data_IF_011396364713
#
_entry.id   IF_011396364713
#
_cell.length_a   1.000
_cell.length_b   1.000
_cell.length_c   1.000
_cell.angle_alpha   90.00
_cell.angle_beta   90.00
_cell.angle_gamma   90.00
#
_symmetry.space_group_name_H-M   'P 1'
#
loop_
_entity.id
_entity.type
_entity.pdbx_description
1 polymer ?
#
# COMPACT_ATOMS: atom_id res chain seq x y z
N UNK A 1 -6.68 15.76 16.00
CA UNK A 1 -8.32 15.66 16.70
C UNK A 1 -8.81 16.98 17.51
N UNK A 2 -9.56 17.04 17.53
CA UNK A 2 -9.90 18.54 18.71
C UNK A 2 -10.77 17.80 19.97
N UNK A 3 -9.82 17.92 20.78
CA UNK A 3 -10.13 16.60 22.34
C UNK A 3 -10.83 18.01 23.20
N UNK A 4 -10.57 18.94 23.37
CA UNK A 4 -11.63 19.97 23.92
C UNK A 4 -10.81 21.31 23.39
N UNK A 5 -12.05 21.87 23.28
CA UNK A 5 -11.69 23.61 23.27
C UNK A 5 -12.50 23.99 21.78
N UNK A 6 -12.07 25.18 21.40
CA UNK A 6 -12.65 26.18 20.82
C UNK A 6 -11.67 26.23 19.45
N UNK A 7 -12.32 25.65 18.12
CA UNK A 7 -11.51 26.07 17.17
C UNK A 7 -12.37 27.20 15.70
N UNK A 8 -11.67 27.71 14.91
CA UNK A 8 -12.09 28.27 14.08
C UNK A 8 -11.31 27.57 13.00
N UNK A 9 -12.05 26.80 11.94
CA UNK A 9 -11.22 25.93 10.87
C UNK A 9 -11.82 26.30 9.30
N UNK A 10 -10.75 26.52 7.95
CA UNK A 10 -11.15 27.33 6.90
C UNK A 10 -11.73 25.87 6.08
N UNK A 11 -12.90 25.51 5.72
CA UNK A 11 -13.46 24.48 4.69
C UNK A 11 -12.33 24.34 3.50
N UNK A 12 -11.27 23.29 3.33
CA UNK A 12 -10.80 23.12 2.27
C UNK A 12 -11.50 22.08 0.84
N UNK A 13 -12.46 21.60 1.91
CA UNK A 13 -13.26 20.51 0.47
C UNK A 13 -14.59 20.24 1.39
N UNK A 14 -15.62 20.17 0.33
CA UNK A 14 -16.68 19.67 1.04
C UNK A 14 -17.92 18.54 -0.02
N UNK A 15 -18.73 17.64 0.70
CA UNK A 15 -19.82 16.83 -0.15
C UNK A 15 -18.12 15.64 -0.21
N UNK A 16 -18.74 15.29 -2.00
CA UNK A 16 -17.56 14.61 -2.34
C UNK A 16 -16.16 14.86 -2.52
N UNK A 17 -15.73 15.77 -2.43
CA UNK A 17 -14.26 16.39 -1.99
C UNK A 17 -13.83 15.88 -0.94
N UNK A 18 -14.58 15.47 -0.15
CA UNK A 18 -14.00 15.17 1.66
C UNK A 18 -12.93 13.77 1.57
N UNK A 19 -12.07 13.85 2.30
CA UNK A 19 -11.33 12.94 2.55
C UNK A 19 -12.08 11.64 2.70
N UNK A 20 -13.29 11.30 4.25
CA UNK A 20 -13.96 10.75 3.94
C UNK A 20 -15.05 10.26 2.70
N UNK A 21 -15.19 11.12 1.91
CA UNK A 21 -16.38 10.50 0.76
C UNK A 21 -15.00 9.31 -0.82
N UNK A 22 -13.75 10.23 -0.28
CA UNK A 22 -12.76 9.55 -0.84
C UNK A 22 -12.35 7.97 -0.44
N UNK A 23 -12.74 7.80 0.70
CA UNK A 23 -12.21 6.43 1.12
C UNK A 23 -13.67 5.62 1.51
N UNK A 24 -14.81 6.18 1.47
CA UNK A 24 -16.32 5.81 1.50
C UNK A 24 -16.31 4.79 -0.28
N UNK A 25 -15.96 5.90 -1.24
CA UNK A 25 -15.62 5.82 -3.24
C UNK A 25 -14.78 4.73 -3.40
N UNK A 26 -13.70 4.68 -2.57
CA UNK A 26 -12.70 3.75 -2.51
C UNK A 26 -12.71 2.32 -2.23
N UNK A 27 -13.54 2.18 -1.35
CA UNK A 27 -13.91 0.97 -0.77
C UNK A 27 -14.95 0.30 -1.43
N UNK A 28 -16.36 1.16 -1.93
CA UNK A 28 -17.42 0.95 -3.01
C UNK A 28 -16.66 0.48 -4.11
N UNK A 29 -15.69 1.19 -4.83
CA UNK A 29 -14.76 0.51 -6.06
C UNK A 29 -13.91 -0.75 -5.99
N UNK A 30 -13.19 -1.01 -4.29
CA UNK A 30 -13.14 -2.31 -4.09
C UNK A 30 -13.99 -3.55 -4.59
N UNK A 31 -14.95 -2.98 -4.04
CA UNK A 31 -15.92 -4.20 -3.62
C UNK A 31 -17.11 -4.55 -4.87
N UNK A 32 -16.64 -4.07 -5.93
CA UNK A 32 -17.30 -3.92 -7.38
C UNK A 32 -16.92 -4.80 -8.40
N UNK A 33 -15.26 -4.58 -7.88
CA UNK A 33 -14.57 -5.35 -9.19
C UNK A 33 -14.73 -6.68 -9.07
N UNK A 34 -14.56 -7.63 -9.60
CA UNK A 34 -14.61 -9.63 -9.55
C UNK A 34 -13.11 -9.86 -9.79
N UNK A 35 -12.31 -10.26 -8.39
CA UNK A 35 -11.34 -10.65 -8.18
C UNK A 35 -10.96 -11.92 -8.81
N UNK A 36 -9.66 -12.21 -8.93
CA UNK A 36 -9.31 -13.51 -9.97
C UNK A 36 -9.27 -15.03 -8.74
N UNK A 37 -10.10 -14.78 -7.32
CA UNK A 37 -10.55 -15.86 -7.11
C UNK A 37 -11.70 -16.39 -7.65
N UNK A 38 -12.43 -15.32 -7.73
CA UNK A 38 -14.23 -15.16 -8.38
C UNK A 38 -14.62 -15.86 -9.69
N UNK A 39 -13.03 -15.75 -10.68
CA UNK A 39 -12.47 -16.29 -11.82
C UNK A 39 -12.52 -17.67 -11.65
N UNK A 40 -11.99 -17.95 -11.16
CA UNK A 40 -11.14 -19.54 -10.16
C UNK A 40 -12.72 -20.49 -10.19
N UNK A 41 -13.52 -19.71 -9.41
CA UNK A 41 -15.13 -20.38 -9.06
C UNK A 41 -15.85 -20.15 -10.34
N UNK A 42 -15.68 -19.30 -11.21
CA UNK A 42 -16.43 -19.51 -12.56
C UNK A 42 -16.00 -20.63 -13.89
N UNK A 43 -14.48 -21.17 -13.60
CA UNK A 43 -13.98 -22.17 -14.03
C UNK A 43 -14.65 -23.14 -13.77
N UNK A 44 -13.98 -23.40 -12.33
CA UNK A 44 -14.97 -24.68 -11.51
C UNK A 44 -16.47 -24.90 -11.92
N UNK A 45 -17.15 -23.83 -11.75
CA UNK A 45 -18.52 -24.34 -12.53
C UNK A 45 -18.81 -24.69 -13.64
N UNK A 46 -17.50 -23.55 -14.66
CA UNK A 46 -17.70 -24.26 -16.50
C UNK A 46 -17.30 -26.02 -16.11
N UNK A 47 -16.97 -26.59 -15.34
CA UNK A 47 -16.53 -27.90 -15.92
C UNK A 47 -17.74 -28.72 -14.70
N UNK A 48 -18.10 -28.19 -13.71
CA UNK A 48 -19.05 -28.69 -12.90
C UNK A 48 -20.27 -28.71 -13.06
N UNK A 49 -20.69 -28.26 -13.74
CA UNK A 49 -22.35 -28.16 -14.72
C UNK A 49 -22.51 -29.41 -15.66
N UNK A 50 -21.51 -29.58 -16.65
CA UNK A 50 -21.47 -30.39 -17.45
C UNK A 50 -21.53 -31.83 -16.97
N UNK A 51 -20.54 -32.15 -15.94
CA UNK A 51 -19.95 -33.19 -15.30
C UNK A 51 -21.63 -33.54 -14.30
N UNK A 52 -22.27 -32.51 -13.53
CA UNK A 52 -23.64 -33.02 -12.85
C UNK A 52 -24.70 -33.39 -13.48
N UNK A 53 -24.66 -32.60 -14.63
CA UNK A 53 -25.44 -32.53 -16.14
C UNK A 53 -25.21 -34.51 -16.46
N UNK A 54 -24.01 -34.85 -16.63
CA UNK A 54 -23.69 -36.20 -16.95
C UNK A 54 -24.24 -37.46 -16.26
N UNK A 55 -24.10 -36.91 -14.91
CA UNK A 55 -23.94 -37.51 -13.90
C UNK A 55 -25.53 -37.56 -13.38
N UNK A 56 -26.43 -36.87 -13.91
CA UNK A 56 -27.84 -36.93 -13.64
C UNK A 56 -28.68 -37.65 -15.12
N UNK A 57 -27.95 -37.57 -16.03
CA UNK A 57 -28.16 -38.72 -17.38
C UNK A 57 -27.99 -39.74 -17.17
N UNK A 58 -26.87 -40.12 -16.46
CA UNK A 58 -26.51 -41.44 -16.46
C UNK A 58 -27.26 -42.24 -15.28
N UNK A 59 -27.84 -41.51 -13.82
CA UNK A 59 -28.64 -41.48 -12.90
C UNK A 59 -30.06 -42.00 -13.49
N UNK A 60 -30.74 -41.47 -14.48
CA UNK A 60 -32.25 -41.24 -15.03
C UNK A 60 -31.93 -42.91 -15.72
N UNK A 61 -31.22 -42.94 -16.82
CA UNK A 61 -30.92 -44.23 -17.43
C UNK A 61 -30.89 -45.51 -16.85
N UNK A 62 -29.79 -45.13 -15.96
CA UNK A 62 -29.08 -46.33 -14.97
C UNK A 62 -30.34 -46.65 -14.07
N UNK A 63 -30.90 -46.14 -13.16
CA UNK A 63 -32.19 -46.19 -12.50
C UNK A 63 -33.23 -46.65 -13.50
N UNK A 64 -33.68 -46.63 -14.40
CA UNK A 64 -34.70 -46.75 -15.33
C UNK A 64 -34.66 -48.27 -15.92
N UNK A 65 -33.37 -48.68 -16.11
CA UNK A 65 -32.80 -50.01 -16.87
C UNK A 65 -33.27 -50.67 -15.22
N UNK A 66 -32.72 -50.68 -14.09
CA UNK A 66 -32.61 -51.58 -12.76
C UNK A 66 -33.95 -51.08 -12.50
N UNK A 67 -34.92 -50.08 -11.98
CA UNK A 67 -35.93 -50.15 -11.32
C UNK A 67 -36.81 -50.57 -12.42
N UNK A 68 -36.93 -50.49 -13.64
CA UNK A 68 -37.84 -50.43 -15.03
C UNK A 68 -39.40 -49.63 -14.77
N UNK A 69 -38.73 -48.61 -13.99
CA UNK A 69 -39.87 -47.42 -13.87
C UNK A 69 -39.44 -46.43 -14.24
N UNK A 70 -40.20 -45.27 -15.02
CA UNK A 70 -39.45 -44.18 -15.32
C UNK A 70 -39.67 -43.12 -13.98
N UNK A 71 -41.01 -42.98 -13.52
CA UNK A 71 -41.32 -41.86 -12.83
C UNK A 71 -40.53 -41.99 -11.74
N UNK A 72 -39.56 -43.07 -10.76
CA UNK A 72 -38.42 -43.05 -9.89
C UNK A 72 -37.35 -42.61 -10.55
N UNK A 73 -36.38 -43.19 -11.71
CA UNK A 73 -35.99 -43.17 -11.97
C UNK A 73 -35.61 -41.45 -11.91
N UNK A 74 -37.21 -40.47 -13.07
CA UNK A 74 -36.82 -39.75 -12.99
C UNK A 74 -36.78 -38.77 -11.78
N UNK A 75 -37.25 -38.48 -10.82
CA UNK A 75 -37.36 -38.44 -9.50
C UNK A 75 -35.38 -38.38 -8.50
N UNK A 76 -35.17 -39.54 -8.84
CA UNK A 76 -33.34 -39.34 -8.72
C UNK A 76 -32.68 -38.79 -9.33
N UNK A 77 -32.48 -38.60 -11.01
CA UNK A 77 -32.15 -37.72 -11.76
C UNK A 77 -32.88 -35.98 -11.16
N UNK A 78 -33.53 -35.41 -11.15
CA UNK A 78 -34.21 -34.08 -10.49
C UNK A 78 -33.23 -34.43 -9.25
N UNK A 79 -33.29 -34.97 -8.21
CA UNK A 79 -32.74 -35.11 -7.03
C UNK A 79 -30.92 -34.29 -7.01
N UNK A 80 -30.48 -35.19 -8.20
CA UNK A 80 -29.53 -35.10 -8.04
C UNK A 80 -28.70 -33.66 -8.88
N UNK A 81 -29.92 -33.55 -9.68
CA UNK A 81 -29.59 -31.87 -10.15
C UNK A 81 -30.06 -30.88 -9.50
N UNK A 82 -31.25 -31.15 -8.30
CA UNK A 82 -31.12 -30.06 -7.30
C UNK A 82 -30.14 -30.08 -5.86
N UNK A 83 -29.73 -31.12 -5.58
CA UNK A 83 -28.64 -30.92 -4.44
C UNK A 83 -27.68 -30.54 -5.14
N UNK A 84 -26.66 -30.60 -6.14
CA UNK A 84 -25.86 -30.43 -6.93
C UNK A 84 -25.65 -28.89 -7.04
N UNK A 85 -26.70 -28.09 -6.84
CA UNK A 85 -26.61 -26.05 -6.94
C UNK A 85 -25.24 -25.78 -6.23
N UNK A 86 -24.36 -25.29 -6.34
CA UNK A 86 -23.23 -24.58 -5.48
C UNK A 86 -24.10 -22.96 -5.40
N UNK A 87 -24.99 -23.07 -4.52
CA UNK A 87 -25.81 -21.98 -4.11
C UNK A 87 -25.21 -20.94 -3.60
N UNK A 88 -24.65 -21.54 -2.62
CA UNK A 88 -23.85 -20.87 -1.24
C UNK A 88 -21.99 -20.63 -1.99
N UNK A 89 -21.28 -21.12 -2.86
CA UNK A 89 -20.74 -20.78 -3.63
C UNK A 89 -20.26 -19.17 -4.13
N UNK A 90 -21.47 -18.73 -4.65
CA UNK A 90 -21.69 -17.81 -5.04
C UNK A 90 -21.41 -16.09 -4.57
N UNK A 91 -22.23 -16.66 -3.12
CA UNK A 91 -22.21 -15.65 -1.71
C UNK A 91 -20.88 -15.47 -1.22
N UNK A 92 -20.25 -16.51 -0.70
CA UNK A 92 -19.31 -17.13 0.00
C UNK A 92 -17.56 -16.02 -0.20
N UNK A 93 -17.09 -15.85 -1.84
CA UNK A 93 -16.29 -15.16 -2.11
C UNK A 93 -16.65 -13.64 -1.88
N UNK A 94 -17.35 -13.34 -2.61
CA UNK A 94 -17.80 -11.95 -1.84
C UNK A 94 -17.84 -11.21 -0.63
N UNK A 95 -18.23 -11.96 -0.06
CA UNK A 95 -18.74 -11.83 1.25
C UNK A 95 -17.47 -11.52 2.26
N UNK A 96 -16.27 -12.80 2.27
CA UNK A 96 -15.04 -12.58 2.51
C UNK A 96 -14.72 -11.86 2.62
N UNK A 97 -14.31 -11.46 0.88
CA UNK A 97 -13.76 -10.25 0.64
C UNK A 97 -14.06 -8.53 1.34
N UNK A 98 -15.73 -8.78 1.52
CA UNK A 98 -16.18 -7.50 1.96
C UNK A 98 -16.06 -7.43 3.12
N UNK A 99 -15.90 -8.24 4.07
CA UNK A 99 -15.31 -8.13 5.74
C UNK A 99 -13.75 -8.22 5.71
N UNK A 100 -12.99 -8.61 4.80
CA UNK A 100 -11.54 -8.51 4.87
C UNK A 100 -10.94 -7.39 4.33
N UNK A 101 -12.02 -6.42 2.97
CA UNK A 101 -11.65 -4.79 2.97
C UNK A 101 -12.29 -3.82 4.41
N UNK A 102 -13.28 -4.47 4.97
CA UNK A 102 -13.76 -3.63 6.13
C UNK A 102 -12.93 -3.70 6.79
N UNK A 103 -12.45 -4.58 7.58
CA UNK A 103 -11.51 -4.87 8.69
C UNK A 103 -10.29 -4.58 8.35
N UNK A 104 -9.59 -4.40 7.28
CA UNK A 104 -8.68 -3.62 6.51
C UNK A 104 -9.02 -1.93 6.81
N UNK A 105 -9.87 -1.23 6.66
CA UNK A 105 -10.58 -0.08 6.48
C UNK A 105 -10.39 0.41 8.04
N UNK A 106 -10.90 -0.50 8.86
CA UNK A 106 -11.20 0.01 10.10
C UNK A 106 -9.78 -0.13 11.10
N UNK A 107 -8.68 -0.45 10.57
CA UNK A 107 -7.08 -0.81 10.89
C UNK A 107 -6.56 0.30 10.45
N UNK A 108 -6.89 1.47 9.38
CA UNK A 108 -6.44 2.27 8.41
C UNK A 108 -5.35 1.50 7.23
N UNK A 109 -5.97 0.31 6.43
CA UNK A 109 -5.39 -0.32 5.73
C UNK A 109 -6.63 -0.34 4.38
N UNK A 110 -6.66 0.73 3.34
CA UNK A 110 -7.44 0.67 2.26
C UNK A 110 -6.60 -0.17 0.91
N UNK A 111 -7.50 -1.09 0.24
CA UNK A 111 -7.18 -1.50 -0.76
C UNK A 111 -8.05 -1.26 -1.85
N UNK A 112 -7.57 -0.48 -2.72
CA UNK A 112 -8.38 -0.37 -3.95
C UNK A 112 -9.18 -1.31 -5.07
N UNK A 113 -8.50 -2.04 -4.66
CA UNK A 113 -9.06 -3.50 -5.84
C UNK A 113 -9.20 -4.78 -4.59
N UNK A 114 -10.42 -5.73 -4.77
CA UNK A 114 -9.93 -6.82 -4.09
C UNK A 114 -8.85 -8.15 -5.09
N UNK A 115 -8.48 -7.36 -5.95
CA UNK A 115 -7.22 -8.29 -6.84
C UNK A 115 -5.95 -8.28 -5.92
N UNK A 116 -5.80 -6.64 -5.42
CA UNK A 116 -4.61 -6.43 -4.70
C UNK A 116 -4.57 -7.16 -3.08
N UNK A 117 -5.76 -7.50 -3.00
CA UNK A 117 -5.97 -8.38 -1.72
C UNK A 117 -5.46 -9.52 -1.44
N UNK A 118 -5.11 -10.03 -2.36
CA UNK A 118 -4.93 -11.29 -3.21
C UNK A 118 -3.63 -11.65 -3.37
N UNK A 119 -3.27 -10.43 -4.36
CA UNK A 119 -1.69 -10.55 -4.91
C UNK A 119 -0.71 -10.49 -3.00
N UNK A 120 -1.18 -9.90 -2.21
CA UNK A 120 0.01 -9.52 -1.04
C UNK A 120 -0.03 -10.91 -0.34
N UNK A 121 -0.81 -12.26 -0.80
CA UNK A 121 -0.38 -13.18 -0.39
C UNK A 121 0.78 -13.81 -0.53
N UNK A 122 1.49 -13.30 -1.66
CA UNK A 122 2.07 -13.96 -3.07
C UNK A 122 3.36 -13.11 -3.04
N UNK A 123 3.69 -11.92 -2.12
CA UNK A 123 4.62 -10.96 -2.13
C UNK A 123 5.93 -11.69 -1.88
N UNK A 124 6.91 -11.90 -2.68
CA UNK A 124 8.48 -12.45 -2.15
C UNK A 124 9.22 -11.53 -1.65
N UNK A 125 8.90 -10.02 -2.12
CA UNK A 125 10.02 -9.02 -1.59
C UNK A 125 9.49 -7.37 -1.65
N UNK A 126 9.76 -6.74 -0.63
CA UNK A 126 9.33 -5.27 -0.54
C UNK A 126 10.46 -4.85 -1.01
N UNK A 127 10.39 -2.89 -1.87
CA UNK A 127 11.36 -2.27 -2.11
C UNK A 127 10.66 -0.68 -1.63
N UNK A 128 11.51 -0.34 -0.75
CA UNK A 128 11.55 1.05 -0.35
C UNK A 128 12.10 1.93 -0.85
N UNK A 129 11.08 3.11 -1.03
CA UNK A 129 11.50 4.20 -1.77
C UNK A 129 12.04 4.82 0.26
N UNK A 130 12.94 5.58 0.05
CA UNK A 130 13.65 6.07 1.60
C UNK A 130 12.76 7.53 1.82
N UNK A 131 12.75 8.62 1.45
CA UNK A 131 12.24 9.75 1.64
C UNK A 131 10.97 9.82 1.80
N UNK A 132 10.03 10.09 2.80
CA UNK A 132 8.69 10.10 3.43
C UNK A 132 8.57 8.53 3.64
N UNK A 133 8.78 7.32 3.56
CA UNK A 133 8.68 6.13 3.40
C UNK A 133 9.25 5.53 4.73
N UNK A 134 10.45 5.60 4.65
CA UNK A 134 11.26 4.71 5.65
C UNK A 134 11.55 5.72 6.63
N UNK A 135 11.72 7.01 6.11
CA UNK A 135 11.69 8.30 7.04
C UNK A 135 10.36 9.42 7.06
N UNK A 136 10.62 10.21 7.82
CA UNK A 136 9.32 11.00 8.32
C UNK A 136 9.40 11.79 6.89
N UNK A 137 10.42 12.38 6.14
CA UNK A 137 10.31 13.52 5.42
C UNK A 137 10.63 14.28 6.53
N UNK A 138 10.27 14.64 7.14
CA UNK A 138 11.06 15.65 8.14
C UNK A 138 12.59 15.74 8.42
N UNK A 139 12.76 16.85 8.10
CA UNK A 139 14.35 17.10 8.03
C UNK A 139 14.65 17.58 9.81
N UNK A 140 15.91 17.39 10.43
CA UNK A 140 16.18 17.96 10.96
C UNK A 140 18.08 18.47 11.34
N UNK A 141 18.12 19.44 12.19
CA UNK A 141 19.14 20.26 11.89
C UNK A 141 20.59 18.91 12.15
N UNK A 142 21.31 18.31 11.63
CA UNK A 142 21.92 17.42 11.88
C UNK A 142 23.49 18.05 12.78
N UNK A 143 24.06 18.68 11.76
CA UNK A 143 25.32 19.68 12.18
C UNK A 143 25.17 21.23 11.67
N UNK A 144 26.51 21.86 11.71
CA UNK A 144 26.66 23.22 11.20
C UNK A 144 28.03 23.19 11.03
N UNK A 145 29.07 24.11 9.86
CA UNK A 145 30.46 24.27 10.27
C UNK A 145 30.21 26.02 9.87
N UNK A 146 30.85 26.75 10.91
CA UNK A 146 31.40 28.28 10.46
C UNK A 146 32.83 28.51 9.89
N UNK A 147 33.20 28.73 8.73
CA UNK A 147 34.56 28.73 8.10
C UNK A 147 35.01 29.95 8.49
N UNK A 148 34.47 31.45 7.90
CA UNK A 148 34.50 32.46 8.06
C UNK A 148 34.68 32.57 9.63
N UNK A 149 36.43 32.97 10.39
CA UNK A 149 36.53 33.33 11.54
C UNK A 149 35.73 34.84 12.36
N UNK A 150 35.03 35.46 11.26
CA UNK A 150 34.43 37.41 11.60
C UNK A 150 33.29 36.70 11.76
N UNK A 151 32.43 35.80 11.44
CA UNK A 151 31.21 35.35 11.89
C UNK A 151 30.92 34.57 12.83
N UNK A 152 30.23 34.66 13.85
CA UNK A 152 29.73 34.11 15.33
C UNK A 152 27.91 32.97 14.28
N UNK A 153 27.90 32.32 15.66
CA UNK A 153 26.82 31.50 15.57
C UNK A 153 25.46 31.95 15.23
N UNK A 154 25.11 33.23 16.23
CA UNK A 154 23.83 33.65 16.15
C UNK A 154 24.15 34.58 14.91
N UNK A 155 24.58 34.95 14.36
CA UNK A 155 24.79 35.79 12.99
C UNK A 155 24.42 34.55 11.68
N UNK A 156 24.89 33.85 11.83
CA UNK A 156 25.27 32.42 10.78
C UNK A 156 24.02 31.88 11.18
N UNK A 157 23.14 31.80 12.10
CA UNK A 157 21.92 30.88 12.50
C UNK A 157 20.65 31.93 11.54
N UNK A 158 21.22 33.06 12.02
CA UNK A 158 20.33 34.28 11.55
C UNK A 158 19.97 34.69 9.54
N UNK A 159 21.29 34.26 9.42
CA UNK A 159 21.48 34.57 8.09
C UNK A 159 21.02 33.64 7.40
N UNK A 160 21.16 32.15 7.55
CA UNK A 160 20.87 30.79 7.23
C UNK A 160 19.26 30.92 7.16
N UNK A 161 18.76 31.42 8.69
CA UNK A 161 16.98 31.12 8.52
C UNK A 161 16.53 32.03 7.97
N UNK A 162 17.00 33.17 7.54
CA UNK A 162 16.41 34.46 6.68
C UNK A 162 16.45 34.22 5.55
N UNK A 163 17.50 34.10 5.21
CA UNK A 163 17.33 33.53 3.39
C UNK A 163 16.30 32.34 3.57
N UNK A 164 16.25 30.93 3.79
CA UNK A 164 15.57 29.65 3.76
C UNK A 164 14.09 30.01 4.37
N UNK A 165 14.12 31.08 4.50
CA UNK A 165 12.24 31.51 5.14
C UNK A 165 11.52 31.76 3.66
N UNK A 166 12.31 31.67 2.54
CA UNK A 166 11.87 32.86 1.24
C UNK A 166 11.69 30.95 0.54
N UNK A 167 12.20 29.58 0.79
CA UNK A 167 12.06 28.90 -0.06
C UNK A 167 10.71 28.34 0.27
N UNK A 168 10.14 27.26 -0.02
CA UNK A 168 9.21 26.23 0.24
C UNK A 168 10.03 24.51 0.18
N UNK A 169 10.95 24.43 -0.27
CA UNK A 169 11.53 23.29 0.18
C UNK A 169 11.76 22.62 1.72
N UNK A 170 11.77 21.12 1.77
CA UNK A 170 11.68 20.53 3.34
C UNK A 170 12.97 21.42 3.43
N UNK A 171 13.98 20.97 3.25
CA UNK A 171 15.17 21.22 3.89
C UNK A 171 15.37 22.73 4.57
N UNK A 172 15.11 24.09 3.75
CA UNK A 172 14.71 25.08 3.76
C UNK A 172 13.33 25.62 4.79
N UNK A 173 12.76 24.82 5.12
CA UNK A 173 11.43 24.95 6.15
C UNK A 173 12.34 24.13 7.53
N UNK A 174 13.11 23.09 7.51
CA UNK A 174 13.77 22.72 9.05
C UNK A 174 14.38 23.63 9.21
N UNK A 175 15.48 24.39 8.60
CA UNK A 175 16.52 25.42 8.65
C UNK A 175 15.86 26.55 9.09
N UNK A 176 14.82 27.63 9.03
CA UNK A 176 13.85 28.06 9.19
C UNK A 176 13.37 28.34 10.55
N UNK A 177 13.08 27.19 10.81
CA UNK A 177 11.60 26.63 12.19
C UNK A 177 12.90 26.05 13.01
N UNK A 178 13.88 25.95 13.06
CA UNK A 178 14.71 25.50 14.21
C UNK A 178 15.46 26.44 14.40
N UNK A 179 16.08 27.30 13.24
CA UNK A 179 17.08 28.41 13.70
C UNK A 179 16.07 29.90 13.47
N UNK A 180 15.04 29.79 14.13
CA UNK A 180 14.20 31.03 13.99
C UNK A 180 14.25 32.24 15.07
N UNK A 181 15.03 32.94 14.58
CA UNK A 181 15.76 34.00 15.63
C UNK A 181 14.40 35.10 15.37
N UNK A 182 14.62 35.99 16.67
CA UNK A 182 13.29 37.06 17.22
C UNK A 182 13.48 38.60 16.09
N UNK A 183 14.75 38.25 15.73
CA UNK A 183 15.24 39.32 14.94
C UNK A 183 15.77 39.27 13.21
N UNK A 184 14.78 38.94 12.07
CA UNK A 184 14.67 38.73 11.04
C UNK A 184 15.69 39.54 10.34
N UNK A 185 16.55 39.73 9.38
CA UNK A 185 16.90 40.16 8.09
C UNK A 185 16.54 40.96 6.79
N UNK A 186 16.35 42.16 7.34
CA UNK A 186 15.32 42.82 5.93
C UNK A 186 16.86 42.77 4.89
N UNK A 187 16.21 41.71 3.99
CA UNK A 187 16.78 41.70 2.18
C UNK A 187 16.08 42.78 1.23
N UNK A 188 17.02 43.23 0.36
CA UNK A 188 16.64 44.56 -0.85
C UNK A 188 16.35 43.53 -1.66
N UNK A 189 16.38 42.17 -2.06
CA UNK A 189 15.70 41.61 -2.68
C UNK A 189 16.09 40.13 -2.39
N UNK A 190 14.93 38.99 -2.48
CA UNK A 190 15.44 37.74 -2.34
C UNK A 190 15.00 36.95 -3.68
N UNK A 191 15.67 36.07 -4.54
CA UNK A 191 15.53 35.42 -5.35
C UNK A 191 15.78 33.78 -5.25
N UNK A 192 15.21 32.92 -6.05
CA UNK A 192 15.37 31.82 -5.97
C UNK A 192 15.65 31.02 -7.32
N UNK A 193 17.12 30.79 -7.07
CA UNK A 193 17.75 30.06 -8.32
C UNK A 193 17.35 28.48 -8.32
N UNK A 194 16.08 28.34 -9.26
CA UNK A 194 16.11 27.10 -9.63
C UNK A 194 17.00 25.92 -9.77
N UNK A 195 17.30 24.88 -8.71
CA UNK A 195 18.29 23.77 -8.68
C UNK A 195 19.51 23.95 -7.73
N UNK A 196 19.48 25.31 -7.70
CA UNK A 196 20.38 25.45 -6.89
C UNK A 196 20.58 26.06 -5.37
N UNK A 197 19.57 26.72 -5.43
CA UNK A 197 19.24 27.57 -3.87
C UNK A 197 18.57 28.95 -3.74
N UNK A 198 18.67 29.39 -2.72
CA UNK A 198 18.12 30.57 -2.74
C UNK A 198 19.22 32.04 -2.35
N UNK A 199 19.13 33.38 -3.30
CA UNK A 199 20.07 33.95 -3.19
C UNK A 199 19.29 35.44 -2.73
N UNK A 200 20.16 36.68 -1.53
CA UNK A 200 19.78 37.36 -1.11
C UNK A 200 20.54 38.44 -0.90
N UNK A 201 20.36 40.33 -1.18
CA UNK A 201 21.18 41.02 -1.35
C UNK A 201 20.79 41.76 0.36
N UNK A 202 21.34 42.39 0.86
CA UNK A 202 20.56 43.15 1.84
C UNK A 202 20.96 44.39 2.25
N UNK A 203 20.53 45.25 2.91
CA UNK A 203 20.56 46.98 2.88
C UNK A 203 22.26 47.20 2.50
N UNK A 204 22.94 46.69 2.66
CA UNK A 204 24.60 47.21 2.44
C UNK A 204 24.72 46.96 1.38
N UNK A 205 24.02 45.91 0.70
CA UNK A 205 24.32 45.66 -0.70
C UNK A 205 25.62 44.09 -1.10
N UNK A 206 25.66 43.34 0.07
CA UNK A 206 26.19 42.34 0.62
C UNK A 206 25.32 41.38 -0.45
N UNK A 207 25.78 40.30 -1.13
CA UNK A 207 25.43 38.96 -1.67
C UNK A 207 25.03 37.76 -0.96
N UNK A 208 24.35 37.27 -0.06
CA UNK A 208 24.27 36.03 0.00
C UNK A 208 23.77 34.99 -0.60
N UNK A 209 24.11 33.90 -0.29
CA UNK A 209 23.68 32.69 -0.92
C UNK A 209 23.40 31.63 -0.35
N UNK A 210 22.28 30.75 -0.24
CA UNK A 210 22.27 29.31 0.33
C UNK A 210 21.39 28.59 -0.49
N UNK A 211 22.56 27.34 -0.99
CA UNK A 211 22.04 26.24 -1.95
C UNK A 211 22.99 25.08 -1.71
N UNK A 212 22.91 24.09 -2.81
CA UNK A 212 23.55 22.66 -3.30
C UNK A 212 25.15 23.10 -3.51
N UNK A 213 25.65 21.97 -3.01
CA UNK A 213 27.10 21.78 -3.68
C UNK A 213 27.46 22.85 -5.20
N UNK A 214 26.79 22.75 -6.12
CA UNK A 214 26.82 23.38 -7.72
C UNK A 214 27.04 24.66 -6.83
N UNK A 215 26.44 25.37 -6.18
CA UNK A 215 26.47 26.98 -6.18
C UNK A 215 28.01 27.21 -5.61
N UNK A 216 28.43 26.24 -4.82
CA UNK A 216 29.61 26.24 -3.68
C UNK A 216 30.73 25.43 -4.50
N UNK A 217 30.86 25.17 -5.79
CA UNK A 217 31.95 24.01 -6.24
C UNK A 217 33.13 24.89 -6.60
N UNK A 218 32.84 26.36 -7.13
CA UNK A 218 34.17 27.07 -7.21
C UNK A 218 34.79 27.50 -5.85
N UNK A 219 34.28 27.29 -4.76
CA UNK A 219 34.43 27.82 -3.62
C UNK A 219 35.01 26.34 -2.67
N UNK A 220 34.20 25.09 -2.44
CA UNK A 220 34.59 24.13 -1.96
C UNK A 220 34.61 23.17 -2.84
N UNK A 221 36.00 21.84 -2.44
CA UNK A 221 35.78 20.54 -3.05
C UNK A 221 34.93 19.55 -2.36
N UNK A 222 34.64 19.97 -1.25
CA UNK A 222 33.68 18.74 -0.34
C UNK A 222 32.49 19.23 -0.82
N UNK A 223 31.90 18.03 -1.15
CA UNK A 223 30.66 17.72 -1.55
C UNK A 223 29.72 16.70 -0.94
N UNK A 224 29.93 16.34 0.40
CA UNK A 224 29.65 15.96 1.37
C UNK A 224 28.20 16.49 2.27
N UNK A 225 28.37 17.75 1.70
CA UNK A 225 27.28 18.81 2.90
C UNK A 225 25.88 18.94 1.95
N UNK A 226 24.64 19.18 3.16
CA UNK A 226 23.32 19.83 2.54
C UNK A 226 23.19 21.19 1.58
N UNK A 227 23.45 22.02 2.22
CA UNK A 227 23.45 23.08 2.49
C UNK A 227 24.56 24.65 2.77
N UNK A 228 25.42 24.90 1.70
CA UNK A 228 26.29 25.51 1.81
C UNK A 228 25.48 27.50 1.94
N UNK A 229 26.48 28.09 2.75
CA UNK A 229 26.30 29.51 2.56
C UNK A 229 28.00 30.05 2.51
N UNK A 230 27.03 31.25 2.04
CA UNK A 230 28.54 32.10 0.58
C UNK A 230 27.91 33.58 1.16
N UNK A 231 28.88 34.73 1.64
CA UNK A 231 29.05 35.77 1.24
C UNK A 231 29.73 36.33 -0.01
N UNK A 232 29.57 37.32 -0.63
CA UNK A 232 30.25 37.86 -1.35
C UNK A 232 31.55 36.96 -2.15
N UNK A 233 31.01 35.70 -2.28
CA UNK A 233 31.73 35.20 -3.51
C UNK A 233 32.64 33.95 -2.38
N UNK A 234 32.50 34.28 -1.01
CA UNK A 234 33.00 33.70 0.06
C UNK A 234 32.49 32.58 0.37
N UNK A 235 33.43 31.72 1.02
CA UNK A 235 32.14 30.89 1.92
C UNK A 235 32.49 30.74 2.94
N UNK A 236 31.05 30.73 3.89
CA UNK A 236 30.61 31.49 5.20
C UNK A 236 30.68 30.69 5.91
N UNK A 237 30.21 28.88 5.61
CA UNK A 237 29.83 27.67 6.47
C UNK A 237 29.31 26.81 5.70
N UNK A 238 28.65 25.86 6.30
CA UNK A 238 27.30 25.10 5.47
C UNK A 238 26.71 24.34 6.61
N UNK A 239 25.64 23.70 6.07
CA UNK A 239 24.81 23.35 7.11
C UNK A 239 23.91 21.88 6.91
N UNK A 240 24.63 20.57 7.24
CA UNK A 240 24.14 19.50 7.59
C UNK A 240 22.57 19.02 8.04
N UNK A 241 21.46 18.65 7.14
CA UNK A 241 20.42 17.73 7.70
C UNK A 241 20.40 16.78 7.53
N UNK A 242 19.91 16.23 8.61
CA UNK A 242 19.22 14.32 8.58
C UNK A 242 17.82 14.30 8.03
N UNK A 243 17.29 13.24 7.44
CA UNK A 243 15.74 13.13 7.62
C UNK A 243 15.15 12.03 8.86
N UNK A 244 14.48 12.34 9.27
CA UNK A 244 14.67 11.19 10.59
C UNK A 244 13.72 10.02 10.14
N UNK A 245 14.69 8.81 10.67
CA UNK A 245 14.19 7.76 10.65
C UNK A 245 12.35 7.53 11.05
N UNK A 246 11.28 6.87 10.42
CA UNK A 246 10.83 6.42 11.32
C UNK A 246 10.80 5.24 12.10
N UNK A 247 10.55 5.73 13.86
CA UNK A 247 10.83 4.78 14.79
C UNK A 247 10.14 3.14 14.82
N UNK A 248 9.08 3.06 13.57
CA UNK A 248 8.69 1.50 13.54
C UNK A 248 9.73 0.96 12.49
N UNK A 249 10.27 1.98 11.41
CA UNK A 249 10.52 1.02 10.29
C UNK A 249 11.73 -0.05 10.29
N UNK A 250 12.80 0.28 11.69
CA UNK A 250 13.65 -1.16 12.05
C UNK A 250 12.11 -2.33 12.23
N UNK A 251 11.32 -2.12 13.14
CA UNK A 251 10.49 -3.45 13.40
C UNK A 251 9.83 -4.01 12.28
N UNK A 252 9.14 -3.29 11.33
CA UNK A 252 8.41 -3.60 10.39
C UNK A 252 9.32 -4.22 9.39
N UNK A 253 10.72 -4.24 8.88
CA UNK A 253 12.13 -4.97 8.30
C UNK A 253 12.22 -6.15 8.87
N UNK A 254 12.08 -5.95 10.12
CA UNK A 254 12.91 -7.44 11.11
C UNK A 254 11.07 -8.44 11.04
N UNK A 255 10.11 -7.66 10.67
CA UNK A 255 9.12 -8.68 10.52
C UNK A 255 8.71 -9.36 9.00
N UNK A 256 9.26 -8.18 7.97
CA UNK A 256 9.29 -9.02 6.98
C UNK A 256 10.21 -9.99 6.83
N UNK A 257 11.79 -9.96 7.45
CA UNK A 257 12.83 -10.74 7.59
C UNK A 257 11.79 -12.13 8.13
N UNK A 258 11.46 -11.83 9.29
CA UNK A 258 10.46 -13.33 10.16
C UNK A 258 9.60 -14.20 8.83
N UNK A 259 8.54 -12.96 8.01
CA UNK A 259 8.16 -13.89 7.34
C UNK A 259 8.68 -14.18 6.03
N UNK A 260 10.18 -14.08 5.69
CA UNK A 260 11.13 -14.50 4.72
C UNK A 260 10.44 -13.85 3.15
N UNK A 261 10.77 -12.10 3.43
CA UNK A 261 10.19 -11.69 2.62
C UNK A 261 11.29 -10.59 3.23
N UNK A 262 12.22 -10.66 1.48
CA UNK A 262 13.35 -9.75 1.17
C UNK A 262 12.76 -8.17 0.65
N UNK A 263 13.60 -7.56 1.53
CA UNK A 263 13.68 -5.93 1.64
C UNK A 263 14.71 -5.15 0.79
N UNK A 264 14.39 -4.64 0.08
CA UNK A 264 15.44 -3.49 -1.45
C UNK A 264 15.42 -2.15 -0.98
N UNK A 265 16.39 -1.32 -0.42
CA UNK A 265 16.08 0.10 -0.70
C UNK A 265 16.35 0.54 -1.81
N UNK A 266 15.10 1.52 -2.68
CA UNK A 266 15.73 1.95 -3.74
C UNK A 266 15.63 3.54 -3.76
N UNK A 267 16.87 4.18 -4.11
CA UNK A 267 16.77 5.58 -3.32
C UNK A 267 17.69 6.23 -4.60
N UNK A 268 17.63 7.94 -4.34
CA UNK A 268 18.65 8.83 -5.17
C UNK A 268 19.36 9.02 -4.28
N UNK A 269 19.61 9.13 -3.31
CA UNK A 269 20.27 9.47 -2.63
C UNK A 269 22.23 8.91 -3.18
N UNK A 270 23.29 9.55 -2.50
CA UNK A 270 24.41 8.96 -2.60
C UNK A 270 24.56 7.28 -2.16
N UNK A 271 25.42 6.51 -2.80
CA UNK A 271 25.57 5.18 -2.25
C UNK A 271 25.90 5.04 -0.72
N UNK A 272 26.80 6.12 -0.20
CA UNK A 272 26.90 5.62 1.05
C UNK A 272 26.06 6.00 2.11
N UNK A 273 25.72 6.85 1.85
CA UNK A 273 24.01 7.35 2.71
C UNK A 273 23.26 6.37 3.33
N UNK A 274 22.88 5.68 1.59
CA UNK A 274 21.61 4.66 1.37
C UNK A 274 22.40 3.35 2.37
N UNK A 275 23.65 3.22 2.56
CA UNK A 275 24.44 1.80 2.91
C UNK A 275 24.14 2.28 4.15
N UNK A 276 24.97 3.34 4.56
CA UNK A 276 24.36 3.21 6.20
C UNK A 276 22.88 3.09 6.63
N UNK A 277 22.29 3.69 5.96
CA UNK A 277 20.51 3.72 6.78
C UNK A 277 20.23 2.06 5.90
N UNK A 278 20.75 1.59 5.11
CA UNK A 278 20.72 -0.08 5.07
C UNK A 278 21.12 -0.86 6.05
N UNK A 279 22.00 -0.64 6.71
CA UNK A 279 22.98 -1.20 7.96
C UNK A 279 22.27 -1.21 9.30
N UNK A 280 21.82 0.37 9.12
CA UNK A 280 20.66 0.44 10.46
C UNK A 280 19.01 0.13 10.34
N UNK A 281 18.82 0.05 9.64
CA UNK A 281 17.38 -1.06 9.04
C UNK A 281 17.44 -2.26 9.19
N UNK A 282 18.51 -2.63 8.95
CA UNK A 282 19.27 -4.39 8.71
C UNK A 282 18.34 -4.61 7.27
N UNK A 283 18.31 -3.84 6.22
CA UNK A 283 17.62 -4.21 4.38
C UNK A 283 18.84 -5.08 4.02
N UNK A 284 18.18 -5.72 2.92
CA UNK A 284 18.67 -7.01 2.47
C UNK A 284 19.60 -6.05 1.25
N UNK A 285 19.40 -5.48 0.08
CA UNK A 285 19.99 -5.02 -0.43
C UNK A 285 19.29 -3.05 -0.93
N UNK A 286 20.67 -2.76 -1.73
CA UNK A 286 20.51 -1.23 -1.93
C UNK A 286 20.61 -0.98 -3.16
N UNK A 287 19.94 -0.19 -3.72
CA UNK A 287 19.72 0.45 -5.14
C UNK A 287 19.96 1.97 -4.57
N UNK A 288 21.24 2.71 -4.72
CA UNK A 288 21.55 4.08 -4.79
C UNK A 288 21.59 5.02 -5.95
N UNK A 289 21.30 6.18 -5.97
CA UNK A 289 21.97 6.85 -7.41
C UNK A 289 21.01 6.73 -8.48
N UNK A 290 19.57 6.56 -8.41
CA UNK A 290 18.82 6.60 -9.23
C UNK A 290 18.11 7.71 -9.25
N UNK A 291 17.77 8.22 -11.14
CA UNK A 291 16.75 8.70 -11.28
C UNK A 291 14.96 8.33 -11.41
N UNK A 292 14.58 9.06 -11.41
CA UNK A 292 12.67 8.40 -11.31
C UNK A 292 12.35 7.69 -12.27
N UNK A 293 13.29 7.65 -13.46
CA UNK A 293 13.32 6.68 -14.42
C UNK A 293 13.97 5.71 -14.06
N UNK A 294 14.88 5.71 -13.81
CA UNK A 294 15.67 4.06 -13.38
C UNK A 294 15.15 3.30 -12.42
N UNK A 295 14.18 4.12 -11.50
CA UNK A 295 13.24 3.60 -10.31
C UNK A 295 12.56 2.66 -10.73
N UNK A 296 11.93 3.47 -12.29
CA UNK A 296 10.76 2.65 -12.53
C UNK A 296 11.29 1.32 -13.33
N UNK A 297 12.14 1.38 -14.41
CA UNK A 297 12.67 0.45 -14.43
C UNK A 297 13.18 -1.02 -13.78
N UNK A 298 13.49 -0.45 -12.86
CA UNK A 298 14.24 -1.53 -11.59
C UNK A 298 13.32 -2.21 -10.74
N UNK A 299 11.93 -1.55 -10.83
CA UNK A 299 10.81 -2.31 -10.16
C UNK A 299 9.72 -2.96 -11.15
N UNK A 300 10.14 -2.41 -12.37
CA UNK A 300 9.42 -3.04 -13.79
C UNK A 300 10.59 -4.72 -13.63
N UNK A 301 11.76 -4.91 -13.56
CA UNK A 301 12.61 -5.63 -14.05
C UNK A 301 11.77 -6.80 -12.61
N UNK A 302 12.48 -5.94 -11.26
CA UNK A 302 11.99 -6.66 -9.79
C UNK A 302 10.62 -7.47 -9.97
N UNK A 303 9.76 -6.59 -10.56
CA UNK A 303 8.39 -7.22 -10.37
C UNK A 303 7.89 -8.36 -11.34
N UNK A 304 8.91 -8.22 -12.84
CA UNK A 304 9.17 -9.52 -13.50
C UNK A 304 9.93 -10.55 -12.90
N UNK A 305 10.58 -10.38 -12.33
CA UNK A 305 11.19 -11.76 -11.57
C UNK A 305 10.59 -12.29 -10.27
N UNK A 306 9.90 -11.93 -8.86
CA UNK A 306 9.58 -11.81 -8.37
C UNK A 306 8.25 -10.95 -7.89
N UNK A 307 7.32 -11.43 -7.55
CA UNK A 307 6.46 -10.67 -6.88
C UNK A 307 6.76 -9.32 -5.90
N UNK A 308 6.23 -8.51 -6.51
CA UNK A 308 7.33 -6.95 -5.56
C UNK A 308 6.04 -6.03 -5.36
N UNK A 309 6.33 -5.88 -3.80
CA UNK A 309 5.66 -4.64 -3.43
C UNK A 309 6.46 -3.23 -3.51
N UNK A 310 5.93 -2.07 -4.14
CA UNK A 310 6.53 -1.09 -4.08
C UNK A 310 6.29 -0.12 -2.50
N UNK A 311 6.54 0.46 -1.82
CA UNK A 311 6.24 1.29 -0.98
C UNK A 311 6.85 3.07 -1.14
N UNK A 312 5.97 3.84 -1.24
CA UNK A 312 6.34 5.23 -1.51
C UNK A 312 5.92 6.05 -0.63
N UNK A 313 5.82 7.01 -0.72
CA UNK A 313 4.70 8.67 -0.49
C UNK A 313 4.02 8.68 -1.93
N UNK A 314 4.48 8.26 -3.18
CA UNK A 314 3.83 8.90 -4.51
C UNK A 314 3.70 10.02 -4.63
N UNK A 315 4.36 10.94 -3.88
CA UNK A 315 4.80 12.20 -5.16
C UNK A 315 5.54 12.29 -5.82
N UNK A 316 6.84 11.70 -5.65
CA UNK A 316 7.96 11.20 -6.97
C UNK A 316 7.68 10.13 -7.18
N UNK A 317 7.10 8.96 -6.94
CA UNK A 317 7.16 7.11 -7.31
C UNK A 317 5.69 6.78 -7.63
N UNK A 318 4.95 7.75 -7.74
CA UNK A 318 3.53 7.39 -8.17
C UNK A 318 4.15 6.27 -9.54
N UNK A 319 4.62 6.75 -10.61
CA UNK A 319 4.55 5.60 -11.82
C UNK A 319 5.27 4.58 -11.38
N UNK A 320 6.20 4.52 -10.42
CA UNK A 320 6.97 3.13 -10.07
C UNK A 320 5.75 2.63 -8.90
N UNK A 321 4.97 2.86 -8.36
CA UNK A 321 4.19 2.24 -7.99
C UNK A 321 3.26 1.14 -8.92
N UNK A 322 2.76 2.26 -9.75
CA UNK A 322 1.52 1.72 -10.74
C UNK A 322 2.24 0.50 -11.20
N UNK A 323 3.79 0.14 -11.63
CA UNK A 323 4.66 -0.60 -12.27
C UNK A 323 4.43 -1.79 -11.17
N UNK A 324 4.60 -1.82 -9.73
CA UNK A 324 5.02 -2.82 -9.03
C UNK A 324 3.72 -3.92 -9.12
N UNK A 325 4.28 -5.20 -8.68
CA UNK A 325 3.17 -5.90 -8.87
C UNK A 325 1.83 -5.56 -7.39
N UNK A 326 2.47 -4.78 -6.59
CA UNK A 326 1.74 -4.41 -5.71
C UNK A 326 1.72 -2.79 -5.18
N UNK A 327 1.30 -1.34 -5.52
CA UNK A 327 1.63 -0.26 -5.32
C UNK A 327 1.20 0.04 -3.76
N UNK A 328 1.89 0.57 -2.93
CA UNK A 328 1.66 0.26 -1.75
C UNK A 328 2.02 2.38 -1.37
N UNK A 329 1.49 3.02 -1.25
CA UNK A 329 1.41 4.50 -0.36
C UNK A 329 1.17 4.78 0.61
N UNK A 330 2.06 5.83 1.42
CA UNK A 330 1.55 6.25 2.68
C UNK A 330 0.59 7.27 2.57
N UNK A 331 -0.25 7.81 3.84
CA UNK A 331 -0.97 8.36 3.53
C UNK A 331 -1.26 10.03 3.91
N UNK A 332 0.32 10.07 4.33
CA UNK A 332 0.73 11.62 3.65
C UNK A 332 0.99 12.34 2.69
N UNK A 333 1.02 11.11 1.71
CA UNK A 333 1.16 11.46 0.28
C UNK A 333 -0.37 12.68 -0.38
N UNK A 334 -0.06 13.20 -1.37
CA UNK A 334 -0.76 13.92 -2.24
C UNK A 334 -1.84 13.15 -2.70
N UNK A 335 -3.24 14.05 -3.08
CA UNK A 335 -4.15 13.28 -3.73
C UNK A 335 -4.19 11.93 -5.01
N UNK A 336 -3.02 12.65 -5.72
CA UNK A 336 -2.51 11.90 -7.06
C UNK A 336 -1.49 10.56 -6.87
N UNK A 337 -1.21 10.79 -5.77
CA UNK A 337 -0.51 9.24 -5.01
C UNK A 337 -1.60 8.39 -4.51
N UNK A 338 -2.71 9.10 -3.73
CA UNK A 338 -3.68 7.96 -3.40
C UNK A 338 -4.52 7.20 -5.10
N UNK A 339 -4.51 8.03 -5.51
CA UNK A 339 -5.35 8.09 -7.23
C UNK A 339 -4.17 6.79 -7.63
N UNK A 340 -3.04 6.67 -7.65
CA UNK A 340 -1.72 5.67 -8.20
C UNK A 340 -1.68 4.71 -7.36
N UNK A 341 -1.81 4.59 -5.99
CA UNK A 341 -1.44 2.85 -5.27
C UNK A 341 -2.70 2.09 -5.65
N UNK A 342 -2.54 0.97 -5.15
CA UNK A 342 -3.02 -0.25 -5.24
C UNK A 342 -3.94 -0.24 -3.74
N UNK A 343 -2.72 0.07 -2.62
CA UNK A 343 -3.14 -0.12 -1.38
C UNK A 343 -2.35 1.54 -0.76
N UNK A 344 -3.19 1.66 0.31
CA UNK A 344 -3.11 3.05 0.80
C UNK A 344 -3.01 2.56 2.60
N UNK A 345 -1.72 2.99 2.77
CA UNK A 345 -1.89 3.10 4.37
C UNK A 345 -1.97 3.86 5.45
N UNK A 346 -3.19 4.39 6.22
CA UNK A 346 -3.41 5.67 6.87
C UNK A 346 -2.73 5.94 7.84
N UNK A 347 -3.16 6.72 8.50
CA UNK A 347 -2.37 7.42 9.88
C UNK A 347 -2.29 6.14 10.79
N UNK A 348 -1.14 5.78 10.46
CA UNK A 348 -0.05 5.07 11.42
C UNK A 348 1.01 4.44 10.61
N UNK A 349 0.99 4.52 9.22
CA UNK A 349 1.82 4.63 8.36
C UNK A 349 2.25 3.50 8.53
N UNK A 350 4.18 3.12 8.36
CA UNK A 350 4.79 2.34 7.63
C UNK A 350 4.41 0.90 8.57
N UNK A 351 3.78 1.06 10.25
CA UNK A 351 3.62 -0.04 11.24
C UNK A 351 2.58 -1.03 10.97
N UNK A 352 1.62 -0.41 9.53
CA UNK A 352 0.03 -0.96 9.40
C UNK A 352 0.88 -2.47 7.84
N UNK A 353 2.13 -2.15 7.71
CA UNK A 353 2.11 -2.78 6.46
C UNK A 353 2.25 -4.08 6.78
N UNK A 354 3.04 -4.81 7.68
CA UNK A 354 2.92 -6.28 8.14
C UNK A 354 1.56 -7.13 8.46
N UNK A 355 0.27 -5.66 9.03
CA UNK A 355 -1.05 -6.03 9.36
C UNK A 355 -1.85 -6.62 7.94
N UNK A 356 -0.85 -5.64 6.84
CA UNK A 356 -1.72 -5.59 5.14
C UNK A 356 -1.07 -7.21 4.56
N UNK A 357 -0.04 -7.33 5.01
CA UNK A 357 0.41 -8.49 4.41
C UNK A 357 -0.07 -9.75 5.27
N UNK A 358 -1.01 -9.87 6.43
CA UNK A 358 -1.81 -10.97 6.88
C UNK A 358 -2.66 -10.87 6.45
N UNK A 359 -3.39 -9.93 6.42
CA UNK A 359 -4.98 -9.86 6.29
C UNK A 359 -4.96 -10.18 5.19
N UNK A 360 -4.27 -10.04 3.50
CA UNK A 360 -4.20 -10.58 2.65
C UNK A 360 -4.41 -12.42 2.53
N UNK A 361 -3.13 -12.74 3.57
CA UNK A 361 -3.33 -14.28 3.82
C UNK A 361 -4.78 -14.31 4.44
N UNK A 362 -5.03 -14.04 5.21
CA UNK A 362 -6.21 -14.66 6.07
C UNK A 362 -7.54 -15.10 4.99
N UNK A 363 -7.49 -13.84 4.66
CA UNK A 363 -8.89 -13.71 3.58
C UNK A 363 -8.77 -14.71 2.81
N UNK A 364 -7.52 -14.92 1.62
CA UNK A 364 -7.58 -16.19 0.95
C UNK A 364 -7.95 -17.48 1.87
N UNK A 365 -6.91 -17.80 2.92
CA UNK A 365 -7.40 -19.11 3.54
C UNK A 365 -8.79 -19.38 3.53
N UNK A 366 -9.99 -18.00 4.24
CA UNK A 366 -11.72 -18.49 4.53
C UNK A 366 -11.80 -18.71 3.42
N UNK A 367 -11.61 -17.78 1.92
CA UNK A 367 -12.33 -17.82 0.98
C UNK A 367 -12.18 -19.56 0.43
N UNK A 368 -10.98 -20.16 0.09
CA UNK A 368 -10.39 -21.45 0.22
C UNK A 368 -11.17 -22.28 0.69
N UNK A 369 -11.22 -22.10 2.33
CA UNK A 369 -12.08 -23.01 3.03
C UNK A 369 -13.40 -23.03 2.99
N UNK A 370 -14.04 -21.90 2.54
CA UNK A 370 -15.47 -21.75 2.33
C UNK A 370 -15.98 -22.25 0.85
N UNK A 371 -14.85 -22.57 0.06
CA UNK A 371 -14.97 -22.90 -1.52
C UNK A 371 -14.85 -24.67 -1.06
N UNK A 372 -14.03 -25.21 -0.19
CA UNK A 372 -13.77 -26.23 -0.21
C UNK A 372 -14.71 -27.15 0.34
N UNK A 373 -15.59 -26.20 1.13
CA UNK A 373 -17.09 -26.73 2.09
C UNK A 373 -18.11 -26.98 1.47
N UNK A 374 -18.54 -25.85 0.22
CA UNK A 374 -19.38 -25.36 -0.47
C UNK A 374 -19.51 -27.24 -1.61
N UNK A 375 -18.20 -27.49 -2.08
CA UNK A 375 -17.56 -28.54 -2.76
C UNK A 375 -17.96 -30.19 -1.78
N UNK A 376 -17.84 -29.96 -1.06
CA UNK A 376 -17.41 -31.08 -0.45
C UNK A 376 -18.47 -31.67 -0.03
N UNK A 377 -19.78 -30.88 0.86
CA UNK A 377 -20.90 -31.60 0.51
C UNK A 377 -21.36 -31.77 -0.36
N UNK A 378 -21.60 -31.35 -1.80
CA UNK A 378 -22.21 -32.01 -3.26
C UNK A 378 -21.42 -32.91 -3.58
N UNK A 379 -19.73 -33.11 -3.46
CA UNK A 379 -19.66 -34.46 -4.21
C UNK A 379 -20.28 -35.77 -3.07
N UNK A 380 -20.61 -35.57 -2.11
CA UNK A 380 -20.94 -36.53 -1.03
C UNK A 380 -22.37 -36.94 -1.53
N UNK A 381 -23.02 -35.66 -1.49
CA UNK A 381 -24.76 -35.86 -1.64
C UNK A 381 -24.94 -36.32 -3.15
N UNK A 382 -23.92 -35.93 -3.98
CA UNK A 382 -24.50 -36.27 -5.28
C UNK A 382 -24.82 -37.78 -5.31
N UNK A 383 -24.05 -39.06 -4.89
CA UNK A 383 -23.89 -40.39 -4.92
C UNK A 383 -24.93 -40.44 -4.57
N UNK A 384 -25.37 -39.94 -2.78
CA UNK A 384 -26.18 -40.60 -1.85
C UNK A 384 -27.73 -40.13 -2.83
N UNK A 385 -27.96 -38.92 -3.66
CA UNK A 385 -29.01 -39.06 -4.80
C UNK A 385 -29.19 -39.68 -5.94
N UNK A 386 -28.36 -40.14 -6.54
CA UNK A 386 -28.11 -40.99 -7.65
C UNK A 386 -28.63 -42.50 -7.19
N UNK A 387 -27.86 -42.85 -6.25
CA UNK A 387 -28.36 -44.50 -5.64
C UNK A 387 -30.09 -44.32 -5.03
N UNK A 388 -30.20 -43.95 -4.92
CA UNK A 388 -32.32 -43.05 -4.17
C UNK A 388 -31.68 -43.32 -2.76
N UNK A 389 -30.97 -43.38 -1.70
CA UNK A 389 -30.91 -43.15 -0.60
C UNK A 389 -31.37 -42.40 0.09
N UNK A 390 -31.78 -40.96 -0.66
CA UNK A 390 -32.94 -39.77 -0.22
C UNK A 390 -33.99 -39.99 -0.31
N UNK A 391 -34.50 -41.79 -0.14
CA UNK A 391 -35.81 -42.03 -0.01
C UNK A 391 -36.96 -41.48 -1.12
N UNK A 392 -38.40 -41.60 -1.25
CA UNK A 392 -39.41 -41.43 -1.85
C UNK A 392 -39.65 -40.12 -2.21
N UNK A 393 -39.14 -38.95 -1.27
CA UNK A 393 -39.36 -37.45 -1.65
C UNK A 393 -38.05 -37.31 -1.41
N UNK A 394 -37.00 -37.44 -2.23
CA UNK A 394 -35.60 -37.13 -2.43
C UNK A 394 -35.65 -35.78 -2.98
N UNK A 395 -36.23 -35.18 -3.97
CA UNK A 395 -35.96 -33.62 -4.24
C UNK A 395 -35.96 -32.82 -3.03
N UNK A 396 -36.93 -33.07 -2.38
CA UNK A 396 -37.70 -32.26 -1.20
C UNK A 396 -36.49 -32.39 0.26
N UNK A 397 -36.24 -33.65 0.00
CA UNK A 397 -34.76 -33.38 0.85
C UNK A 397 -33.71 -32.68 0.98
N UNK A 398 -33.25 -33.03 -0.64
CA UNK A 398 -32.19 -32.81 -1.07
C UNK A 398 -32.22 -30.87 -0.85
N UNK A 399 -33.37 -30.55 -1.80
CA UNK A 399 -33.47 -29.33 -1.36
C UNK A 399 -33.18 -28.53 0.59
N UNK A 400 -34.04 -29.49 1.31
CA UNK A 400 -34.05 -28.84 2.59
C UNK A 400 -32.64 -29.03 3.33
N UNK A 401 -31.59 -29.98 2.79
CA UNK A 401 -29.99 -29.98 2.94
C UNK A 401 -29.25 -28.58 2.46
N UNK A 402 -29.64 -28.97 1.32
CA UNK A 402 -28.58 -27.46 0.64
C UNK A 402 -29.23 -26.34 1.13
N UNK A 403 -30.40 -25.70 1.50
CA UNK A 403 -30.87 -24.76 2.32
C UNK A 403 -30.46 -24.68 3.45
N UNK A 404 -29.95 -26.05 4.41
CA UNK A 404 -29.73 -25.64 5.54
C UNK A 404 -27.72 -25.37 5.35
N UNK A 405 -27.53 -25.77 4.35
CA UNK A 405 -25.99 -25.96 3.94
C UNK A 405 -25.64 -24.55 3.92
N UNK A 406 -26.35 -23.81 3.04
CA UNK A 406 -26.28 -22.64 2.98
C UNK A 406 -26.63 -21.46 3.78
N UNK A 407 -27.36 -21.83 4.84
CA UNK A 407 -27.69 -21.15 6.08
C UNK A 407 -26.09 -21.30 6.98
N UNK A 408 -25.85 -22.63 6.75
CA UNK A 408 -24.43 -22.63 7.90
C UNK A 408 -23.55 -22.43 7.11
N UNK A 409 -23.14 -22.25 5.66
CA UNK A 409 -22.00 -21.61 5.15
C UNK A 409 -21.72 -20.39 5.18
N UNK A 410 -23.23 -19.55 5.33
CA UNK A 410 -23.22 -18.11 5.45
C UNK A 410 -23.05 -17.71 7.11
N UNK A 411 -23.05 -18.57 7.64
CA UNK A 411 -22.77 -18.16 9.36
C UNK A 411 -21.60 -18.24 9.62
N UNK A 412 -20.76 -19.24 9.13
CA UNK A 412 -19.34 -19.69 9.26
C UNK A 412 -18.49 -18.76 8.64
N UNK A 413 -18.41 -18.15 7.16
CA UNK A 413 -18.47 -16.80 6.59
C UNK A 413 -18.33 -16.17 7.29
N UNK A 414 -19.69 -15.30 8.32
CA UNK A 414 -19.69 -14.52 9.03
C UNK A 414 -18.60 -14.79 10.21
N UNK A 415 -18.68 -15.25 10.99
CA UNK A 415 -17.90 -15.94 12.19
C UNK A 415 -16.39 -16.11 11.96
N UNK A 416 -16.06 -16.45 10.93
CA UNK A 416 -14.10 -17.15 10.67
C UNK A 416 -14.28 -15.21 9.91
N UNK A 417 -15.20 -14.44 9.02
CA UNK A 417 -14.75 -13.23 8.76
C UNK A 417 -14.29 -12.08 9.80
#
# INVERSE_FOLDING_TARGET
>A
IILEGTVKAQVSAAGKDTVLSNILDLVKRAQGEKPPMQQMADKISAIFVPVVLGIAALTLIGNWIYLQAFAPALMRAIAVLVIACPCAMGLATPAAIAVGLGRAAKNGILFRDAKSLELFKNLKQVVFDKTGTLSTGHFSIAGFHIIDPTMDEVNFKRIASSLEKYSNHPIAKSISTEWKTKADLRWKKVEEIKGLGMQAIDAEGNTFKAGSFTMAKDLTHDASHNVYLIKNDSLIGWVDVKDEIRPEARKVIDTLHAKGIKTILLSGDRKEKADALAKELGIDTVIAEQTPEQKLQHIERLSAEQPTAMVGDGINDGPALAKATVGISMSDASQVAMQTASVVLMSNGLKNLPMALGLGKHTFITIRENLFWAFAYNIVAIPVAAFGLLGTYGPTYGALIMALSDVVLAIVAAADS
#
